data_IF_194068206237
#
_entry.id   IF_194068206237
#
_cell.length_a   1.000
_cell.length_b   1.000
_cell.length_c   1.000
_cell.angle_alpha   90.00
_cell.angle_beta   90.00
_cell.angle_gamma   90.00
#
_symmetry.space_group_name_H-M   'P 1'
#
loop_
_entity.id
_entity.type
_entity.pdbx_description
1 polymer ?
#
# COMPACT_ATOMS: atom_id res chain seq x y z
N UNK A 1 -13.21 1.50 -21.59
CA UNK A 1 -12.01 1.07 -20.76
C UNK A 1 -10.76 2.25 -20.89
N UNK A 2 -10.37 2.39 -19.49
CA UNK A 2 -9.26 3.98 -19.51
C UNK A 2 -9.67 4.30 -18.51
N UNK A 3 -9.41 5.46 -18.08
CA UNK A 3 -9.11 6.61 -17.44
C UNK A 3 -11.46 7.02 -17.56
N UNK A 4 -12.04 7.05 -16.84
CA UNK A 4 -13.67 7.60 -17.21
C UNK A 4 -13.38 9.05 -17.06
N UNK A 5 -14.10 9.87 -17.72
CA UNK A 5 -14.45 11.31 -17.41
C UNK A 5 -14.29 12.07 -16.06
N UNK A 6 -14.82 11.46 -15.00
CA UNK A 6 -14.73 12.09 -14.00
C UNK A 6 -13.28 12.04 -13.48
N UNK A 7 -12.46 10.79 -13.33
CA UNK A 7 -11.33 10.87 -13.24
C UNK A 7 -10.41 11.74 -13.65
N UNK A 8 -10.75 12.02 -14.96
CA UNK A 8 -9.65 12.57 -15.77
C UNK A 8 -9.72 14.28 -15.02
N UNK A 9 -11.48 14.64 -14.78
CA UNK A 9 -11.57 16.17 -14.53
C UNK A 9 -10.48 16.47 -13.45
N UNK A 10 -10.33 15.77 -12.77
CA UNK A 10 -9.50 16.43 -11.58
C UNK A 10 -8.48 16.30 -11.83
N UNK A 11 -7.74 16.30 -12.79
CA UNK A 11 -6.25 16.73 -13.08
C UNK A 11 -6.33 18.16 -13.51
N UNK A 12 -5.18 18.63 -13.57
CA UNK A 12 -3.85 18.20 -13.32
C UNK A 12 -3.87 18.18 -10.99
N UNK A 13 -3.29 17.42 -10.81
CA UNK A 13 -2.87 17.47 -9.03
C UNK A 13 -2.10 18.21 -8.94
N UNK A 14 -2.53 19.47 -8.40
CA UNK A 14 -1.25 20.57 -7.48
C UNK A 14 -0.81 20.49 -6.29
N UNK A 15 -1.48 19.86 -5.50
CA UNK A 15 -1.06 19.96 -4.20
C UNK A 15 -1.21 18.40 -3.50
N UNK A 16 -1.19 18.19 -2.30
CA UNK A 16 -1.51 17.20 -1.77
C UNK A 16 -3.01 17.27 -1.52
N UNK A 17 -4.10 18.64 -1.27
CA UNK A 17 -5.04 18.48 -1.14
C UNK A 17 -6.02 18.03 -2.65
N UNK A 18 -5.59 17.81 -3.90
CA UNK A 18 -5.74 17.69 -4.66
C UNK A 18 -5.08 15.80 -5.00
N UNK A 19 -4.31 15.67 -4.47
CA UNK A 19 -4.54 13.76 -4.22
C UNK A 19 -5.48 13.55 -3.28
N UNK A 20 -5.47 14.36 -2.02
CA UNK A 20 -6.93 13.70 -1.30
C UNK A 20 -8.02 13.72 -1.91
N UNK A 21 -8.62 14.74 -2.64
CA UNK A 21 -9.56 15.25 -3.63
C UNK A 21 -9.78 13.95 -4.26
N UNK A 22 -8.88 13.11 -5.25
CA UNK A 22 -8.74 12.27 -6.23
C UNK A 22 -9.22 10.68 -5.28
N UNK A 23 -8.50 10.70 -4.21
CA UNK A 23 -8.58 9.59 -3.42
C UNK A 23 -10.04 9.45 -2.81
N UNK A 24 -10.08 10.53 -2.40
CA UNK A 24 -12.11 10.36 -1.61
C UNK A 24 -12.62 10.32 -2.66
N UNK A 25 -12.64 11.02 -3.81
CA UNK A 25 -13.31 10.90 -5.13
C UNK A 25 -13.47 9.03 -5.88
N UNK A 26 -12.20 8.32 -5.54
CA UNK A 26 -11.91 6.63 -6.15
C UNK A 26 -12.77 5.83 -4.59
N UNK A 27 -12.72 6.55 -3.19
CA UNK A 27 -13.09 5.71 -2.20
C UNK A 27 -14.32 5.38 -2.09
N UNK A 28 -15.12 6.83 -2.85
CA UNK A 28 -17.22 6.93 -2.95
C UNK A 28 -16.73 5.68 -3.87
N UNK A 29 -16.69 5.02 -4.82
CA UNK A 29 -16.59 4.15 -5.54
C UNK A 29 -16.56 2.42 -5.14
N UNK A 30 -17.37 1.66 -5.52
CA UNK A 30 -17.15 0.40 -5.34
C UNK A 30 -16.06 -0.48 -5.39
N UNK A 31 -15.31 0.30 -6.24
CA UNK A 31 -14.36 -0.18 -7.35
C UNK A 31 -13.41 0.61 -7.34
N UNK A 32 -12.40 1.35 -6.64
CA UNK A 32 -11.13 2.22 -6.62
C UNK A 32 -10.59 1.98 -7.16
N UNK A 33 -10.16 2.37 -8.49
CA UNK A 33 -8.85 2.21 -9.09
C UNK A 33 -7.12 2.06 -8.89
N UNK A 34 -7.19 0.94 -8.39
CA UNK A 34 -5.79 0.87 -7.98
C UNK A 34 -4.34 1.45 -8.53
N UNK A 35 -4.95 1.00 -9.65
CA UNK A 35 -3.55 1.67 -10.88
C UNK A 35 -3.38 2.92 -10.44
N UNK A 36 -4.68 4.06 -11.15
CA UNK A 36 -4.68 5.09 -11.00
C UNK A 36 -3.86 5.66 -9.49
N UNK A 37 -4.54 5.19 -8.47
CA UNK A 37 -3.96 5.48 -7.34
C UNK A 37 -2.14 5.39 -6.98
N UNK A 38 -2.41 4.08 -7.80
CA UNK A 38 -0.59 3.94 -7.13
C UNK A 38 0.06 4.73 -7.92
N UNK A 39 -0.13 4.54 -9.26
CA UNK A 39 0.67 5.57 -10.32
C UNK A 39 0.44 7.08 -9.76
N UNK A 40 0.07 7.62 -8.98
CA UNK A 40 -0.42 8.93 -8.48
C UNK A 40 0.82 9.27 -7.18
N UNK A 41 0.60 8.06 -6.38
CA UNK A 41 1.68 8.35 -5.09
C UNK A 41 3.05 7.94 -5.42
N UNK A 42 3.04 7.34 -6.69
CA UNK A 42 4.61 6.65 -7.57
C UNK A 42 5.00 8.21 -7.93
N UNK A 43 4.26 8.52 -8.15
CA UNK A 43 4.62 10.00 -9.25
C UNK A 43 4.92 11.17 -7.89
N UNK A 44 4.28 11.16 -7.01
CA UNK A 44 4.39 12.28 -6.60
C UNK A 44 6.05 12.05 -5.13
N UNK A 45 5.46 10.72 -4.97
CA UNK A 45 6.61 10.06 -4.00
C UNK A 45 8.84 10.38 -4.98
N UNK A 46 8.40 9.45 -6.22
CA UNK A 46 9.73 9.94 -7.08
C UNK A 46 10.01 11.73 -6.97
N UNK A 47 9.23 12.60 -7.06
CA UNK A 47 10.23 13.93 -7.03
C UNK A 47 10.38 14.59 -5.68
N UNK A 48 9.54 13.78 -4.57
CA UNK A 48 9.65 14.49 -3.14
C UNK A 48 10.43 13.59 -2.42
N UNK A 49 11.16 12.30 -2.29
CA UNK A 49 12.20 11.64 -1.53
C UNK A 49 13.03 11.09 -2.68
N UNK A 50 12.53 10.67 -3.75
CA UNK A 50 13.87 10.28 -5.00
C UNK A 50 14.20 10.94 -5.56
N UNK A 51 14.29 12.13 -6.34
CA UNK A 51 14.95 12.64 -7.23
C UNK A 51 14.10 14.49 -6.72
N UNK A 52 14.34 14.85 -5.99
CA UNK A 52 13.84 16.10 -5.71
C UNK A 52 14.86 17.65 -6.34
N UNK A 53 15.53 17.10 -7.78
CA UNK A 53 16.16 17.97 -8.35
C UNK A 53 15.23 18.10 -9.43
N UNK A 54 14.60 19.66 -9.32
CA UNK A 54 13.90 20.23 -10.41
C UNK A 54 14.41 20.07 -12.07
N UNK A 55 13.80 19.36 -12.87
CA UNK A 55 14.51 18.31 -13.88
C UNK A 55 13.89 19.95 -15.29
N UNK A 56 15.21 20.73 -15.34
CA UNK A 56 15.37 21.98 -16.24
C UNK A 56 14.80 21.44 -17.72
N UNK A 57 15.02 20.08 -18.30
CA UNK A 57 15.39 20.06 -19.88
C UNK A 57 14.12 18.88 -19.77
N UNK A 58 13.06 18.95 -19.14
CA UNK A 58 11.88 17.57 -19.29
C UNK A 58 10.49 18.77 -19.79
N UNK A 59 10.51 18.92 -20.80
CA UNK A 59 8.84 19.42 -21.01
C UNK A 59 7.56 18.49 -20.94
N UNK A 60 6.60 19.52 -19.96
CA UNK A 60 5.71 18.70 -20.05
C UNK A 60 5.55 18.81 -18.19
N UNK A 61 6.76 18.71 -17.69
CA UNK A 61 7.03 18.10 -16.05
C UNK A 61 6.98 19.73 -15.28
N UNK A 62 5.77 19.92 -14.49
CA UNK A 62 5.68 21.24 -14.04
C UNK A 62 5.41 21.23 -12.37
N UNK A 63 5.61 22.20 -11.89
CA UNK A 63 6.41 22.28 -10.48
C UNK A 63 5.47 23.53 -9.57
N UNK A 64 4.67 23.05 -8.06
CA UNK A 64 3.63 24.67 -8.24
C UNK A 64 5.03 25.21 -6.70
N UNK A 65 5.23 26.08 -6.94
CA UNK A 65 5.81 26.84 -5.83
C UNK A 65 4.65 27.03 -4.79
N UNK A 66 5.18 27.04 -3.03
CA UNK A 66 4.30 27.42 -2.17
C UNK A 66 4.89 27.78 -1.02
N UNK A 67 4.96 28.62 -0.04
CA UNK A 67 5.36 28.53 0.91
C UNK A 67 5.89 28.04 1.62
N UNK A 68 7.14 27.50 2.05
CA UNK A 68 8.07 26.73 3.02
C UNK A 68 7.79 26.32 4.22
N UNK A 69 8.49 25.61 5.18
CA UNK A 69 7.83 25.54 6.57
C UNK A 69 8.65 26.93 7.10
N UNK A 70 9.98 27.38 6.58
CA UNK A 70 10.88 28.27 7.47
C UNK A 70 10.07 29.42 6.17
N UNK A 71 10.20 30.67 6.79
CA UNK A 71 10.05 32.19 6.92
C UNK A 71 10.94 32.29 5.04
N UNK A 72 10.09 33.24 4.57
CA UNK A 72 10.71 32.94 2.93
C UNK A 72 11.88 31.62 2.11
N UNK A 73 11.41 30.79 2.50
CA UNK A 73 11.22 29.01 2.25
C UNK A 73 10.25 29.16 0.92
N UNK A 74 10.84 28.16 0.31
CA UNK A 74 9.64 27.94 -0.99
C UNK A 74 9.97 26.29 -1.30
N UNK A 75 8.79 25.94 -0.93
CA UNK A 75 8.43 24.21 -1.51
C UNK A 75 7.89 24.15 -2.79
N UNK A 76 7.82 23.07 -3.67
CA UNK A 76 7.78 22.58 -4.71
C UNK A 76 6.98 21.54 -4.89
N UNK A 77 5.85 21.30 -5.17
CA UNK A 77 5.01 20.37 -5.55
C UNK A 77 4.89 19.95 -6.64
N UNK A 78 5.13 18.69 -7.18
CA UNK A 78 5.53 17.93 -8.54
C UNK A 78 4.04 17.56 -9.05
N UNK A 79 3.58 18.69 -10.56
CA UNK A 79 2.08 18.87 -10.53
C UNK A 79 2.08 17.13 -11.23
N UNK A 80 1.49 16.62 -10.70
CA UNK A 80 0.77 15.65 -11.90
C UNK A 80 -0.35 15.85 -13.04
N UNK A 81 0.27 15.89 -14.06
CA UNK A 81 -0.48 15.97 -14.86
C UNK A 81 -1.26 14.83 -15.89
N UNK A 82 -2.40 15.01 -16.52
CA UNK A 82 -3.22 13.98 -16.74
C UNK A 82 -2.94 13.68 -18.13
N UNK A 83 -1.75 13.86 -18.86
CA UNK A 83 -1.03 13.58 -20.11
C UNK A 83 0.00 12.32 -19.99
N UNK A 84 0.66 12.41 -18.52
CA UNK A 84 1.71 12.00 -17.79
C UNK A 84 0.94 10.81 -17.53
N UNK A 85 -0.27 10.65 -16.37
CA UNK A 85 -0.36 9.97 -15.57
C UNK A 85 -1.28 9.18 -16.53
N UNK A 86 -2.03 9.59 -17.25
CA UNK A 86 -2.81 8.76 -18.53
C UNK A 86 -2.03 7.61 -19.35
N UNK A 87 -1.02 8.44 -19.11
CA UNK A 87 0.48 7.85 -20.29
C UNK A 87 0.91 6.71 -19.64
N UNK A 88 1.25 6.61 -18.52
CA UNK A 88 1.68 5.73 -17.41
C UNK A 88 0.62 4.39 -17.12
N UNK A 89 -0.84 5.15 -17.16
CA UNK A 89 -2.10 3.86 -16.97
C UNK A 89 -2.09 3.39 -18.16
N UNK A 90 -2.08 3.80 -19.49
CA UNK A 90 -2.22 2.79 -20.81
C UNK A 90 -1.42 2.18 -21.18
N UNK A 91 0.25 2.68 -20.32
CA UNK A 91 1.15 1.46 -20.36
C UNK A 91 1.16 0.93 -19.52
N UNK A 92 0.66 0.28 -18.42
CA UNK A 92 0.64 -0.45 -17.66
C UNK A 92 -0.44 -1.50 -18.23
N UNK A 93 -1.64 -0.98 -18.54
CA UNK A 93 -3.08 -1.96 -18.75
C UNK A 93 -2.98 -2.02 -20.41
N UNK A 94 -2.09 -1.84 -20.94
CA UNK A 94 -1.74 -2.07 -22.57
C UNK A 94 -0.92 -3.44 -22.11
N UNK A 95 0.47 -3.62 -21.46
CA UNK A 95 0.90 -4.73 -21.30
C UNK A 95 0.31 -5.62 -20.47
N UNK A 96 -0.59 -5.65 -19.85
CA UNK A 96 -1.44 -6.49 -19.14
C UNK A 96 -2.37 -7.07 -19.84
N UNK A 97 -3.41 -6.67 -20.53
CA UNK A 97 -4.68 -6.67 -21.61
C UNK A 97 -3.77 -7.46 -22.84
N UNK A 98 -2.79 -7.37 -23.14
CA UNK A 98 -1.54 -7.70 -24.38
C UNK A 98 -0.98 -9.35 -24.08
N UNK A 99 -0.69 -9.54 -22.60
CA UNK A 99 0.04 -10.49 -21.92
C UNK A 99 -1.25 -12.28 -21.80
N UNK A 100 -2.57 -11.27 -21.67
CA UNK A 100 -3.35 -12.45 -20.83
C UNK A 100 -4.46 -12.65 -21.78
N UNK A 101 -4.66 -13.36 -22.42
CA UNK A 101 -6.22 -13.58 -22.98
C UNK A 101 -6.87 -14.39 -22.11
N UNK A 102 -7.71 -13.40 -21.76
CA UNK A 102 -8.73 -14.12 -21.20
C UNK A 102 -10.14 -15.14 -21.47
N UNK A 103 -10.03 -15.22 -23.20
CA UNK A 103 -10.99 -16.26 -23.52
C UNK A 103 -10.28 -17.94 -23.62
N UNK A 104 -9.21 -17.71 -23.04
CA UNK A 104 -8.19 -18.75 -22.30
C UNK A 104 -8.69 -19.45 -21.25
N UNK A 105 -9.16 -18.68 -20.58
CA UNK A 105 -9.57 -18.83 -18.78
C UNK A 105 -11.18 -18.62 -18.47
N UNK A 106 -11.70 -19.39 -19.13
CA UNK A 106 -13.61 -19.58 -18.54
C UNK A 106 -13.26 -19.18 -16.73
N UNK A 107 -14.74 -18.49 -16.56
CA UNK A 107 -15.21 -18.27 -15.57
C UNK A 107 -16.33 -18.03 -15.36
N UNK A 108 -16.46 -20.06 -14.65
CA UNK A 108 -17.42 -20.16 -14.72
C UNK A 108 -18.13 -19.05 -13.25
N UNK A 109 -19.67 -19.19 -13.19
CA UNK A 109 -20.05 -18.10 -11.77
C UNK A 109 -19.38 -16.67 -11.47
N UNK A 110 -17.90 -16.44 -12.91
CA UNK A 110 -17.81 -15.05 -12.67
C UNK A 110 -16.79 -14.98 -11.30
N UNK A 111 -15.97 -16.29 -11.24
CA UNK A 111 -14.77 -16.24 -10.34
C UNK A 111 -13.58 -16.36 -11.34
N UNK A 112 -12.16 -16.40 -10.96
CA UNK A 112 -11.33 -16.16 -11.44
C UNK A 112 -10.26 -17.75 -10.91
N UNK A 113 -9.81 -18.79 -11.69
CA UNK A 113 -9.14 -19.67 -11.56
C UNK A 113 -7.87 -19.21 -11.07
N UNK A 114 -6.92 -20.51 -10.50
CA UNK A 114 -5.75 -20.47 -10.16
C UNK A 114 -4.76 -20.31 -11.30
N UNK A 115 -5.11 -20.84 -12.20
CA UNK A 115 -4.71 -20.68 -13.41
C UNK A 115 -4.67 -18.80 -13.79
N UNK A 116 -5.45 -18.60 -13.76
CA UNK A 116 -5.39 -17.57 -14.27
C UNK A 116 -5.08 -16.62 -13.62
N UNK A 117 -5.24 -16.55 -12.07
CA UNK A 117 -4.29 -15.75 -11.33
C UNK A 117 -2.53 -15.51 -11.48
N UNK A 118 -2.35 -16.92 -11.47
CA UNK A 118 -0.83 -17.47 -11.84
C UNK A 118 -0.55 -17.09 -12.98
N UNK A 119 -0.88 -16.71 -14.00
CA UNK A 119 -1.25 -16.14 -15.29
C UNK A 119 -0.33 -14.63 -14.73
N UNK A 120 -1.42 -14.16 -14.48
CA UNK A 120 -0.97 -12.86 -14.20
C UNK A 120 0.22 -12.48 -13.15
N UNK A 121 0.03 -13.12 -12.23
CA UNK A 121 1.78 -13.43 -11.35
C UNK A 121 2.36 -13.42 -12.20
N UNK A 122 2.82 -14.46 -13.23
CA UNK A 122 4.09 -14.25 -14.10
C UNK A 122 4.12 -13.23 -15.09
N UNK A 123 3.46 -12.52 -15.49
CA UNK A 123 3.23 -11.32 -16.13
C UNK A 123 3.91 -10.38 -15.77
N UNK A 124 3.59 -9.95 -14.42
CA UNK A 124 4.36 -9.19 -13.38
C UNK A 124 5.78 -9.98 -12.79
N UNK A 125 6.05 -10.81 -12.52
CA UNK A 125 7.48 -11.34 -12.09
C UNK A 125 8.12 -11.21 -13.20
N UNK A 126 8.09 -11.68 -14.99
CA UNK A 126 8.63 -11.72 -15.51
C UNK A 126 8.96 -10.15 -16.56
N UNK A 127 8.60 -9.37 -15.99
CA UNK A 127 8.72 -7.87 -16.27
C UNK A 127 9.07 -7.29 -15.45
N UNK A 128 9.59 -7.74 -14.33
CA UNK A 128 11.17 -6.96 -13.58
C UNK A 128 12.02 -7.08 -13.87
N UNK A 129 13.00 -6.49 -13.64
CA UNK A 129 14.81 -6.74 -13.95
C UNK A 129 14.86 -7.53 -13.28
N UNK A 130 15.75 -8.89 -13.29
CA UNK A 130 16.62 -9.85 -13.20
C UNK A 130 17.35 -9.54 -11.83
N UNK A 131 18.17 -8.40 -11.84
CA UNK A 131 18.94 -7.96 -10.66
C UNK A 131 18.40 -6.27 -9.74
N UNK A 132 18.17 -6.23 -8.93
CA UNK A 132 18.46 -5.13 -8.27
C UNK A 132 18.27 -5.34 -7.18
N UNK A 133 18.94 -4.58 -5.96
CA UNK A 133 18.12 -4.65 -4.81
C UNK A 133 17.16 -4.30 -4.49
N UNK A 134 16.44 -5.75 -3.78
CA UNK A 134 15.31 -5.99 -3.34
C UNK A 134 14.74 -4.86 -2.25
N UNK A 135 15.51 -4.49 -1.12
CA UNK A 135 15.19 -3.56 0.05
C UNK A 135 15.74 -2.73 -0.23
N UNK A 136 15.54 -2.16 -1.13
CA UNK A 136 15.93 -0.64 -1.93
C UNK A 136 14.29 0.26 -1.66
N UNK A 137 14.53 1.17 -1.07
CA UNK A 137 13.30 2.50 -1.05
C UNK A 137 12.72 2.62 -1.82
N UNK A 138 10.82 3.36 -2.16
CA UNK A 138 10.75 3.74 -3.34
C UNK A 138 10.32 3.22 -4.33
N UNK A 139 9.92 1.03 -4.56
CA UNK A 139 10.00 0.19 -5.36
C UNK A 139 8.65 -0.19 -5.29
N UNK A 140 7.88 0.47 -4.12
CA UNK A 140 6.76 -0.47 -3.91
C UNK A 140 5.57 -0.13 -4.64
N UNK A 141 5.69 0.93 -5.49
CA UNK A 141 4.44 1.50 -6.75
C UNK A 141 4.28 0.80 -7.54
N UNK A 142 3.12 1.38 -8.58
CA UNK A 142 3.34 0.93 -10.04
C UNK A 142 3.82 1.71 -10.85
N UNK A 143 3.92 2.74 -10.09
CA UNK A 143 5.31 3.91 -10.89
C UNK A 143 6.96 2.87 -11.03
N UNK A 144 6.80 2.92 -9.89
CA UNK A 144 8.16 2.03 -10.04
C UNK A 144 8.40 0.84 -11.28
N UNK A 145 7.04 0.00 -11.20
CA UNK A 145 7.33 -1.05 -11.48
C UNK A 145 7.04 -0.24 -13.16
N UNK A 146 6.29 0.17 -13.78
CA UNK A 146 6.45 0.97 -15.05
C UNK A 146 7.63 1.64 -15.32
N UNK A 147 8.23 2.45 -15.09
CA UNK A 147 9.60 3.26 -15.44
C UNK A 147 10.96 2.29 -14.87
N UNK A 148 10.46 2.13 -14.03
CA UNK A 148 12.21 1.33 -13.49
C UNK A 148 11.83 -0.12 -13.08
N UNK A 149 10.67 -0.76 -13.63
CA UNK A 149 10.44 -2.69 -13.51
C UNK A 149 11.30 -3.28 -12.62
N UNK A 150 11.27 -2.16 -11.41
CA UNK A 150 11.64 -2.95 -9.75
C UNK A 150 10.40 -2.63 -9.01
N UNK A 151 9.65 -3.73 -8.19
CA UNK A 151 9.28 -3.79 -6.78
C UNK A 151 9.48 -4.45 -6.00
N UNK A 152 9.67 -4.12 -4.90
CA UNK A 152 9.63 -4.69 -3.92
C UNK A 152 8.84 -5.79 -3.64
N UNK A 153 9.25 -7.05 -2.35
CA UNK A 153 8.03 -8.29 -2.27
C UNK A 153 6.57 -7.61 -2.37
N UNK A 154 6.01 -6.90 -1.43
CA UNK A 154 4.81 -6.36 -0.79
C UNK A 154 4.17 -5.77 -2.23
N UNK A 155 4.94 -4.65 -3.19
CA UNK A 155 4.89 -4.72 -4.17
C UNK A 155 4.27 -5.15 -5.65
N UNK A 156 5.31 -6.29 -5.62
CA UNK A 156 4.61 -7.40 -6.10
C UNK A 156 3.21 -8.19 -6.01
N UNK A 157 2.56 -8.25 -4.83
CA UNK A 157 1.70 -8.82 -4.61
C UNK A 157 0.61 -7.69 -5.02
N UNK A 158 0.70 -6.39 -4.62
CA UNK A 158 0.05 -5.30 -4.81
C UNK A 158 -0.03 -5.06 -6.42
N UNK A 159 0.74 -5.42 -7.00
CA UNK A 159 0.81 -4.95 -8.87
C UNK A 159 0.20 -6.43 -9.58
N UNK A 160 0.17 -7.44 -8.65
CA UNK A 160 -1.05 -8.41 -9.47
C UNK A 160 -2.03 -8.60 -9.10
N UNK A 161 -2.64 -7.82 -7.88
CA UNK A 161 -3.95 -7.65 -7.30
C UNK A 161 -4.89 -6.25 -8.98
N UNK A 162 -4.02 -5.20 -8.79
CA UNK A 162 -3.87 -4.05 -9.90
C UNK A 162 -3.96 -4.44 -11.12
N UNK A 163 -3.48 -5.56 -11.35
CA UNK A 163 -3.21 -6.03 -13.26
C UNK A 163 -4.56 -6.83 -12.68
N UNK A 164 -5.18 -7.72 -11.97
CA UNK A 164 -6.40 -8.74 -11.93
C UNK A 164 -7.70 -7.64 -12.15
N UNK A 165 -7.44 -6.04 -11.30
CA UNK A 165 -8.38 -5.55 -11.30
C UNK A 165 -8.71 -4.68 -12.61
N UNK A 166 -7.50 -4.30 -13.40
CA UNK A 166 -7.36 -3.80 -15.11
C UNK A 166 -8.22 -4.83 -15.57
N UNK A 167 -8.18 -6.10 -15.88
CA UNK A 167 -8.73 -7.22 -16.45
C UNK A 167 -10.47 -7.52 -15.92
N UNK A 168 -11.09 -7.04 -15.08
CA UNK A 168 -12.09 -6.84 -14.51
C UNK A 168 -12.17 -8.20 -13.48
N UNK A 169 -11.07 -9.04 -13.00
CA UNK A 169 -11.14 -9.91 -11.81
C UNK A 169 -11.37 -9.41 -10.53
N UNK A 170 -12.72 -9.23 -10.31
CA UNK A 170 -12.90 -8.46 -9.08
C UNK A 170 -13.13 -9.39 -7.89
N UNK A 171 -12.95 -10.44 -7.99
CA UNK A 171 -12.92 -11.80 -7.06
C UNK A 171 -11.34 -11.79 -6.37
N UNK A 172 -10.14 -11.07 -7.01
CA UNK A 172 -9.02 -11.53 -6.63
C UNK A 172 -8.80 -10.25 -5.60
N UNK A 173 -8.00 -10.75 -3.95
CA UNK A 173 -7.90 -9.18 -3.25
C UNK A 173 -6.47 -9.58 -2.91
N UNK A 174 -6.18 -8.48 -2.10
CA UNK A 174 -4.70 -8.93 -1.55
C UNK A 174 -5.06 -9.37 -0.24
N UNK A 175 -3.78 -9.94 0.32
CA UNK A 175 -3.77 -11.02 1.66
C UNK A 175 -2.69 -10.29 2.18
N UNK A 176 -2.50 -9.76 3.77
CA UNK A 176 -1.55 -9.55 4.13
C UNK A 176 -1.18 -9.90 5.54
N UNK A 177 0.01 -10.37 5.87
CA UNK A 177 0.45 -10.46 7.51
C UNK A 177 1.02 -9.29 7.61
N UNK A 178 1.68 -9.41 8.51
CA UNK A 178 2.52 -8.59 9.28
C UNK A 178 3.94 -8.36 8.81
N UNK A 179 4.34 -9.22 7.77
CA UNK A 179 5.95 -9.11 7.33
C UNK A 179 5.72 -9.77 5.46
N UNK A 180 4.30 -10.12 5.23
CA UNK A 180 4.29 -11.27 3.86
C UNK A 180 3.16 -10.38 3.00
N UNK A 181 3.06 -10.86 2.07
CA UNK A 181 1.70 -10.51 1.31
C UNK A 181 1.71 -11.65 0.05
N UNK A 182 0.25 -12.04 -0.47
CA UNK A 182 -0.34 -12.71 -0.96
C UNK A 182 -1.25 -12.55 -1.60
N UNK A 183 -2.12 -13.27 -2.71
CA UNK A 183 -3.56 -13.06 -3.22
C UNK A 183 -4.54 -14.39 -2.37
N UNK A 184 -5.67 -13.63 -1.71
CA UNK A 184 -6.55 -14.58 -1.83
C UNK A 184 -8.07 -14.69 -3.25
N UNK A 185 -8.88 -14.88 -3.59
CA UNK A 185 -9.51 -15.13 -4.61
C UNK A 185 -10.64 -16.57 -4.84
N UNK A 186 -11.68 -16.10 -5.72
CA UNK A 186 -12.54 -17.76 -5.79
C UNK A 186 -13.77 -16.85 -5.08
N UNK A 187 -14.24 -18.03 -4.86
CA UNK A 187 -15.52 -17.72 -4.10
C UNK A 187 -15.36 -18.10 -2.39
N UNK A 188 -15.93 -16.55 -2.32
CA UNK A 188 -15.55 -16.06 -0.35
C UNK A 188 -14.42 -15.60 -0.37
N UNK A 189 -13.62 -15.66 -1.88
CA UNK A 189 -12.14 -15.35 -0.97
C UNK A 189 -11.48 -16.62 -0.25
N UNK A 190 -11.63 -17.93 -0.36
CA UNK A 190 -11.05 -19.28 0.13
C UNK A 190 -10.07 -19.30 -0.60
N UNK A 191 -9.86 -19.84 -1.55
CA UNK A 191 -8.47 -19.64 -2.25
C UNK A 191 -7.18 -18.91 -1.93
N UNK A 192 -6.22 -19.25 -1.66
CA UNK A 192 -5.08 -18.48 -1.60
C UNK A 192 -3.80 -18.92 -2.49
N UNK A 193 -3.22 -17.79 -3.17
CA UNK A 193 -1.66 -18.18 -4.34
C UNK A 193 -1.11 -17.13 -3.93
N UNK A 194 0.61 -17.83 -3.47
CA UNK A 194 1.77 -17.05 -3.33
C UNK A 194 2.00 -16.40 -4.33
N UNK A 195 2.55 -15.21 -4.70
CA UNK A 195 2.72 -14.64 -5.86
C UNK A 195 3.95 -13.47 -5.86
N UNK A 196 4.47 -13.25 -4.53
CA UNK A 196 5.66 -13.27 -4.31
C UNK A 196 7.08 -13.95 -3.60
N UNK A 197 8.37 -13.37 -3.36
CA UNK A 197 8.85 -13.58 -2.81
C UNK A 197 8.64 -13.49 -1.31
N UNK A 198 9.37 -14.54 -0.45
CA UNK A 198 9.48 -13.46 1.06
C UNK A 198 11.31 -14.21 1.43
N UNK A 199 12.00 -13.06 2.29
CA UNK A 199 13.33 -13.43 2.67
C UNK A 199 14.43 -13.31 1.21
N UNK A 200 15.68 -14.06 1.62
CA UNK A 200 16.75 -14.10 1.03
C UNK A 200 17.02 -15.25 -0.26
N UNK A 201 16.19 -15.96 0.34
CA UNK A 201 16.32 -17.56 -0.65
C UNK A 201 15.87 -17.57 -1.72
N UNK A 202 16.27 -19.23 -2.32
CA UNK A 202 16.08 -19.33 -3.67
C UNK A 202 14.52 -19.94 -3.69
N UNK A 203 13.68 -20.35 -2.57
CA UNK A 203 12.21 -21.31 -2.66
C UNK A 203 11.62 -20.36 -3.51
N UNK A 204 11.09 -20.62 -4.64
CA UNK A 204 9.60 -20.20 -5.16
C UNK A 204 8.56 -20.77 -4.88
N UNK A 205 7.47 -20.34 -3.80
CA UNK A 205 6.88 -20.67 -3.56
C UNK A 205 5.50 -20.21 -4.44
N UNK A 206 5.63 -19.64 -5.52
CA UNK A 206 4.27 -18.87 -6.30
C UNK A 206 3.62 -19.72 -6.90
N UNK A 207 2.99 -19.29 -6.73
CA UNK A 207 1.66 -20.66 -7.28
C UNK A 207 0.88 -21.32 -6.41
N UNK A 208 1.54 -21.57 -5.58
CA UNK A 208 1.68 -22.52 -3.99
C UNK A 208 0.35 -21.82 -3.24
N UNK A 209 -0.21 -22.43 -2.47
CA UNK A 209 -1.12 -22.08 -1.25
C UNK A 209 -1.00 -21.56 -0.12
N UNK A 210 -1.54 -21.17 0.64
CA UNK A 210 -0.45 -20.60 2.47
C UNK A 210 -0.56 -21.70 3.60
N UNK A 211 -1.34 -22.71 3.23
CA UNK A 211 -1.98 -23.90 4.01
C UNK A 211 -0.95 -24.41 4.64
N UNK A 212 0.45 -24.63 3.95
CA UNK A 212 1.65 -25.27 5.05
C UNK A 212 1.78 -24.04 5.99
N UNK A 213 2.20 -22.81 5.69
CA UNK A 213 2.50 -21.52 6.09
C UNK A 213 1.70 -21.57 7.24
N UNK A 214 0.02 -21.65 7.72
CA UNK A 214 -0.80 -21.64 8.52
C UNK A 214 -0.96 -22.79 9.51
N UNK A 215 -0.55 -23.66 8.92
CA UNK A 215 -0.59 -25.14 9.30
C UNK A 215 1.01 -25.44 10.17
N UNK A 216 2.08 -24.90 10.23
CA UNK A 216 3.12 -24.72 10.64
C UNK A 216 2.46 -23.33 11.73
N UNK A 217 1.88 -22.77 12.01
CA UNK A 217 1.79 -21.55 13.20
C UNK A 217 3.14 -20.65 13.19
N UNK A 218 3.34 -20.48 11.50
CA UNK A 218 4.16 -19.42 11.51
C UNK A 218 3.53 -17.77 11.78
N UNK A 219 4.52 -17.11 12.26
CA UNK A 219 4.13 -15.35 12.55
C UNK A 219 3.91 -14.67 11.38
N UNK A 220 4.52 -15.22 10.37
CA UNK A 220 4.04 -14.61 8.81
C UNK A 220 2.94 -15.62 8.11
N UNK A 221 2.47 -16.08 8.58
CA UNK A 221 0.75 -16.97 8.28
C UNK A 221 0.02 -16.42 9.31
N UNK A 222 0.22 -15.86 9.93
CA UNK A 222 -0.65 -15.64 11.57
C UNK A 222 -1.69 -16.16 11.75
N UNK A 223 -1.49 -17.61 11.96
CA UNK A 223 -2.15 -18.61 12.01
C UNK A 223 -3.63 -19.00 11.69
N UNK A 224 -3.97 -17.95 10.07
CA UNK A 224 -4.93 -17.92 9.23
C UNK A 224 -5.42 -16.37 9.67
N UNK A 225 -4.92 -15.90 10.82
CA UNK A 225 -5.66 -14.66 10.95
C UNK A 225 -4.95 -13.46 10.52
N UNK A 226 -4.27 -13.46 8.90
CA UNK A 226 -4.09 -12.70 8.38
C UNK A 226 -5.38 -11.45 7.88
N UNK A 227 -5.33 -9.77 6.91
CA UNK A 227 -6.12 -9.47 6.70
C UNK A 227 -6.34 -10.02 5.05
N UNK A 228 -7.56 -9.91 4.89
CA UNK A 228 -8.66 -10.22 4.06
C UNK A 228 -8.64 -8.96 2.94
N UNK A 229 -8.03 -8.02 2.56
CA UNK A 229 -8.53 -6.70 1.94
C UNK A 229 -9.32 -6.82 1.29
N UNK A 230 -10.24 -5.78 1.33
CA UNK A 230 -11.25 -5.21 0.40
C UNK A 230 -10.57 -4.37 -0.35
N UNK A 231 -11.46 -4.04 -1.46
CA UNK A 231 -10.67 -2.52 -2.69
C UNK A 231 -10.03 -1.59 -1.10
N UNK A 232 -11.15 -1.06 -0.19
CA UNK A 232 -10.89 -0.02 0.23
C UNK A 232 -9.45 -0.12 1.58
N UNK A 233 -9.28 -1.78 1.59
CA UNK A 233 -8.07 -1.85 2.51
C UNK A 233 -6.60 -1.71 1.38
N UNK A 234 -6.71 -2.13 0.33
CA UNK A 234 -6.11 -2.63 -0.53
C UNK A 234 -5.75 -0.49 -0.76
N UNK A 235 -6.39 0.18 -0.87
CA UNK A 235 -5.87 1.43 -1.06
C UNK A 235 -5.53 1.59 0.37
N UNK A 236 -6.01 1.49 1.50
CA UNK A 236 -5.08 1.60 2.84
C UNK A 236 -4.03 0.95 2.65
N UNK A 237 -3.13 -0.14 2.23
CA UNK A 237 -1.91 -0.63 1.82
C UNK A 237 -1.39 0.50 1.06
N UNK A 238 -1.81 0.36 0.41
CA UNK A 238 -0.55 1.74 -0.74
C UNK A 238 -0.78 3.03 0.04
N UNK A 239 -1.49 3.26 0.62
CA UNK A 239 -0.91 4.85 1.54
C UNK A 239 -0.03 4.74 2.48
N UNK A 240 0.00 3.46 3.68
CA UNK A 240 0.67 2.63 4.38
C UNK A 240 2.05 2.78 3.67
N UNK A 241 2.09 2.32 2.61
CA UNK A 241 2.96 1.84 1.73
C UNK A 241 3.96 3.34 1.04
N UNK A 242 3.38 4.63 1.93
CA UNK A 242 4.42 5.45 1.06
C UNK A 242 5.33 5.86 2.06
N UNK A 243 6.15 6.00 1.22
CA UNK A 243 7.63 5.95 2.16
C UNK A 243 7.70 7.93 1.89
N UNK A 244 8.15 8.08 3.37
CA UNK A 244 8.61 9.31 3.05
C UNK A 244 10.07 9.80 3.35
N UNK A 245 10.79 8.92 3.71
CA UNK A 245 12.11 8.83 3.49
C UNK A 245 12.89 9.33 2.48
N UNK A 246 13.46 10.33 2.70
CA UNK A 246 14.52 11.02 1.53
C UNK A 246 15.73 10.18 1.70
N UNK A 247 16.46 10.11 2.64
CA UNK A 247 17.95 9.46 3.16
C UNK A 247 17.44 9.07 4.82
N UNK A 248 18.73 8.39 5.72
CA UNK A 248 18.59 7.54 6.64
C UNK A 248 18.51 8.40 7.65
N UNK A 249 17.99 9.69 7.63
CA UNK A 249 17.95 10.66 8.83
C UNK A 249 16.82 11.68 8.03
N UNK A 250 16.57 11.96 6.70
CA UNK A 250 15.74 13.20 6.44
C UNK A 250 14.34 11.97 5.56
N UNK A 251 13.61 13.24 5.86
CA UNK A 251 11.57 12.88 5.76
C UNK A 251 11.48 13.93 5.12
N UNK A 252 10.56 14.06 3.56
CA UNK A 252 9.96 14.71 3.32
C UNK A 252 8.43 15.03 3.78
N UNK A 253 8.30 16.35 4.52
CA UNK A 253 7.27 16.54 5.17
C UNK A 253 5.82 16.38 4.21
N UNK A 254 5.96 17.09 3.19
CA UNK A 254 4.52 16.40 2.07
C UNK A 254 4.53 15.55 1.97
N UNK A 255 4.79 13.83 1.84
CA UNK A 255 4.67 13.18 1.94
C UNK A 255 4.59 12.60 3.36
N UNK A 256 4.73 13.02 4.41
CA UNK A 256 4.18 12.82 6.01
C UNK A 256 2.93 13.13 5.85
N UNK A 257 3.01 14.66 5.06
CA UNK A 257 1.66 15.21 5.20
C UNK A 257 0.51 14.61 4.48
N UNK A 258 1.17 14.47 3.25
CA UNK A 258 -0.20 13.18 2.42
C UNK A 258 -0.64 12.06 3.08
N UNK A 259 0.77 11.28 3.28
CA UNK A 259 0.29 9.61 3.80
C UNK A 259 -0.82 10.15 5.26
N UNK A 260 -0.61 11.08 5.92
CA UNK A 260 -1.44 11.38 7.23
C UNK A 260 -2.94 12.10 7.22
N UNK A 261 -2.99 12.55 5.90
CA UNK A 261 -4.26 13.23 5.29
C UNK A 261 -5.35 11.84 4.60
N UNK A 262 -4.42 11.16 4.06
CA UNK A 262 -5.06 10.33 3.48
C UNK A 262 -4.92 9.02 4.49
N UNK A 263 -4.42 8.66 5.76
CA UNK A 263 -5.03 8.25 6.95
C UNK A 263 -6.06 8.38 7.59
N UNK A 264 -6.34 9.62 7.28
CA UNK A 264 -7.64 10.44 8.01
C UNK A 264 -8.89 10.34 7.05
N UNK A 265 -8.55 10.71 6.06
CA UNK A 265 -9.73 10.14 5.08
C UNK A 265 -10.25 8.61 5.27
N UNK A 266 -9.59 7.50 5.05
CA UNK A 266 -9.52 6.60 5.41
C UNK A 266 -10.51 6.19 6.78
N UNK A 267 -9.83 6.44 7.41
CA UNK A 267 -10.19 6.69 8.87
C UNK A 267 -11.78 6.94 8.97
N UNK A 268 -12.03 8.07 8.78
CA UNK A 268 -13.22 9.02 8.64
C UNK A 268 -14.41 7.94 7.86
N UNK A 269 -13.97 7.51 6.75
CA UNK A 269 -14.76 6.37 6.04
C UNK A 269 -15.16 5.13 6.56
N UNK A 270 -14.52 5.01 7.87
CA UNK A 270 -14.34 3.65 8.68
C UNK A 270 -13.47 2.28 7.73
N UNK A 271 -12.17 2.49 6.63
CA UNK A 271 -12.06 2.06 6.12
C UNK A 271 -10.66 0.89 6.81
N UNK A 272 -10.18 1.82 7.97
CA UNK A 272 -9.08 1.53 9.05
C UNK A 272 -9.57 0.27 9.88
N UNK A 273 -10.98 0.18 9.96
CA UNK A 273 -11.40 -0.63 11.46
C UNK A 273 -10.93 -1.73 11.34
N UNK A 274 -10.91 -2.51 10.15
CA UNK A 274 -10.01 -3.95 10.22
C UNK A 274 -8.09 -3.98 9.54
N UNK A 275 -7.95 -2.76 10.13
CA UNK A 275 -6.19 -2.87 9.52
C UNK A 275 -5.60 -2.14 10.88
N UNK A 276 -5.17 -3.32 11.54
CA UNK A 276 -4.62 -2.94 13.02
C UNK A 276 -3.21 -2.01 12.65
N UNK A 277 -1.94 -2.08 11.98
CA UNK A 277 -0.95 -1.73 11.44
C UNK A 277 -1.46 -0.08 10.78
N UNK A 278 -2.43 0.56 10.53
CA UNK A 278 -2.33 1.41 9.53
C UNK A 278 -3.07 2.38 10.97
N UNK A 279 -3.66 1.95 11.88
CA UNK A 279 -3.73 2.41 13.09
C UNK A 279 -3.15 3.41 13.64
N UNK A 280 -1.56 1.94 13.58
CA UNK A 280 -0.42 2.28 14.11
C UNK A 280 0.19 3.47 13.56
N UNK A 281 0.27 3.31 12.36
CA UNK A 281 1.14 3.88 11.36
C UNK A 281 0.57 5.52 11.57
N UNK A 282 -0.72 5.83 11.57
CA UNK A 282 -1.54 6.94 11.78
C UNK A 282 -1.12 7.67 13.02
N UNK A 283 -0.94 6.84 14.39
CA UNK A 283 -0.70 7.21 15.39
C UNK A 283 0.90 7.92 15.53
N UNK A 284 1.49 7.14 14.96
CA UNK A 284 2.96 7.71 14.66
C UNK A 284 3.40 8.86 14.16
N UNK A 285 2.23 8.89 13.11
CA UNK A 285 2.49 10.72 11.79
C UNK A 285 1.60 11.32 13.51
N UNK A 286 0.45 11.05 14.21
CA UNK A 286 0.50 12.26 14.64
C UNK A 286 0.71 12.29 15.77
N UNK A 287 1.67 11.88 16.53
CA UNK A 287 2.87 12.02 17.93
C UNK A 287 3.64 12.91 17.02
N UNK A 288 3.94 13.22 15.42
CA UNK A 288 5.52 13.79 15.26
C UNK A 288 4.83 15.13 14.54
N UNK A 289 3.47 15.05 14.22
CA UNK A 289 2.72 16.30 13.98
C UNK A 289 1.13 16.56 14.37
N UNK A 290 0.59 16.50 15.43
CA UNK A 290 -0.42 16.35 15.90
C UNK A 290 -1.86 17.35 15.21
N UNK A 291 -2.50 16.46 14.73
CA UNK A 291 -3.95 17.39 13.95
C UNK A 291 -4.69 17.89 14.90
N UNK A 292 -4.96 19.41 14.44
CA UNK A 292 -6.02 19.69 15.78
C UNK A 292 -7.42 19.39 15.45
N UNK A 293 -7.95 18.76 16.63
CA UNK A 293 -9.17 18.32 16.66
C UNK A 293 -9.41 16.67 16.25
N UNK A 294 -8.25 16.08 16.40
CA UNK A 294 -8.06 14.43 16.20
C UNK A 294 -8.22 13.60 17.36
N UNK A 295 -8.00 12.68 17.39
CA UNK A 295 -7.60 11.68 18.56
C UNK A 295 -6.08 12.17 18.93
N UNK A 296 -5.51 11.73 20.22
CA UNK A 296 -4.25 11.78 20.72
C UNK A 296 -3.82 10.39 20.44
N UNK A 297 -2.32 9.77 19.82
CA UNK A 297 -1.99 8.66 19.47
C UNK A 297 -1.81 7.82 20.32
N UNK A 298 -2.12 7.73 21.89
CA UNK A 298 -2.10 6.50 22.33
C UNK A 298 -3.84 6.07 22.18
N UNK A 299 -4.96 6.76 21.72
CA UNK A 299 -5.87 6.56 21.32
C UNK A 299 -6.63 5.77 20.17
N UNK A 300 -5.33 6.10 19.28
CA UNK A 300 -4.93 4.97 18.35
C UNK A 300 -4.46 3.46 18.07
N UNK A 301 -3.29 4.21 19.09
CA UNK A 301 -2.61 2.57 19.05
C UNK A 301 -3.95 1.49 19.70
N UNK A 302 -4.69 2.14 20.99
CA UNK A 302 -5.68 1.29 21.49
C UNK A 302 -6.07 0.82 20.78
N UNK A 303 -6.91 1.37 19.77
CA UNK A 303 -7.75 1.54 18.48
C UNK A 303 -7.42 0.22 17.48
N UNK A 304 -6.11 0.12 17.28
CA UNK A 304 -5.01 -0.47 16.44
C UNK A 304 -5.55 -2.24 17.40
N UNK A 305 -4.75 -2.27 18.70
CA UNK A 305 -5.11 -3.49 19.46
C UNK A 305 -6.19 -3.83 19.92
N UNK A 306 -7.29 -2.62 19.75
CA UNK A 306 -9.03 -3.39 19.71
C UNK A 306 -9.23 -4.02 18.28
N UNK A 307 -9.04 -3.36 17.18
CA UNK A 307 -9.06 -3.79 15.80
C UNK A 307 -8.40 -5.43 15.93
N UNK A 308 -6.86 -5.61 16.49
CA UNK A 308 -6.54 -7.01 16.23
C UNK A 308 -7.16 -7.92 17.00
N UNK A 309 -7.59 -7.64 18.46
CA UNK A 309 -8.38 -8.38 19.04
C UNK A 309 -9.89 -8.92 18.46
N UNK A 310 -10.65 -7.83 18.22
CA UNK A 310 -11.98 -8.02 17.28
C UNK A 310 -12.03 -9.18 16.20
N UNK A 311 -11.18 -8.20 15.07
CA UNK A 311 -11.06 -9.00 14.08
C UNK A 311 -10.12 -9.93 13.38
N UNK A 312 -9.15 -10.45 14.73
CA UNK A 312 -7.79 -10.97 14.32
C UNK A 312 -7.31 -12.22 15.16
N UNK A 313 -8.31 -12.61 16.04
CA UNK A 313 -8.20 -13.11 17.59
C UNK A 313 -7.29 -13.14 18.17
N UNK A 314 -6.77 -11.78 18.26
CA UNK A 314 -5.73 -11.32 18.91
C UNK A 314 -4.06 -11.56 18.41
N UNK A 315 -3.88 -12.34 17.28
CA UNK A 315 -2.88 -12.92 16.49
C UNK A 315 -2.03 -12.18 16.14
N UNK A 316 -1.90 -10.71 16.40
CA UNK A 316 -1.25 -9.78 15.45
C UNK A 316 -0.26 -8.88 16.66
N UNK A 317 1.26 -8.87 16.30
CA UNK A 317 2.40 -8.30 17.09
C UNK A 317 2.34 -7.03 17.04
N UNK A 318 2.24 -6.39 15.74
CA UNK A 318 2.70 -4.89 15.50
C UNK A 318 1.89 -4.29 16.87
N UNK A 319 0.54 -4.58 16.89
CA UNK A 319 0.02 -3.15 17.33
C UNK A 319 0.27 -3.00 18.80
N UNK A 320 1.06 -4.11 19.66
CA UNK A 320 1.34 -3.52 20.58
C UNK A 320 2.78 -3.47 20.66
N UNK A 321 3.80 -3.89 19.72
CA UNK A 321 4.88 -2.95 19.56
C UNK A 321 5.02 -1.67 19.21
N UNK A 322 3.92 -0.93 18.74
CA UNK A 322 3.40 0.25 18.60
C UNK A 322 3.43 0.78 19.54
N UNK A 323 2.30 0.48 20.66
CA UNK A 323 2.38 1.00 21.50
C UNK A 323 3.66 0.91 22.82
N UNK A 324 4.06 0.38 23.17
CA UNK A 324 5.38 -0.17 23.38
C UNK A 324 6.68 0.60 23.41
N UNK A 325 6.41 1.41 21.73
CA UNK A 325 7.16 1.83 21.28
C UNK A 325 7.21 3.90 21.95
N UNK A 326 5.84 3.96 21.63
CA UNK A 326 5.16 5.41 21.99
C UNK A 326 5.81 5.08 23.45
N UNK A 327 5.48 4.06 24.01
CA UNK A 327 6.24 4.51 25.93
C UNK A 327 7.02 4.36 26.14
N UNK A 328 8.24 3.74 25.31
CA UNK A 328 9.35 3.68 25.42
C UNK A 328 10.08 5.38 24.85
N UNK A 329 10.01 5.86 23.91
CA UNK A 329 10.27 6.89 23.30
C UNK A 329 9.97 7.87 24.65
N UNK A 330 8.73 7.65 25.08
CA UNK A 330 8.19 8.97 25.84
C UNK A 330 8.62 8.64 27.33
N UNK A 331 9.79 7.43 27.69
CA UNK A 331 9.81 7.18 29.22
C UNK A 331 9.00 6.98 29.87
N UNK A 332 8.24 6.29 29.76
CA UNK A 332 6.96 5.90 30.13
C UNK A 332 7.15 4.06 30.49
N UNK A 333 8.41 3.93 31.57
CA UNK A 333 8.71 2.74 31.45
C UNK A 333 8.24 1.73 31.77
N UNK A 334 7.39 1.73 32.92
CA UNK A 334 6.26 0.62 33.29
C UNK A 334 5.06 -0.29 31.85
N UNK A 335 4.85 0.47 31.32
CA UNK A 335 3.82 0.62 30.41
C UNK A 335 4.35 0.21 29.43
N UNK A 336 5.51 0.83 28.87
CA UNK A 336 6.60 -0.24 27.43
C UNK A 336 7.09 -1.51 28.14
N UNK A 337 7.33 -1.82 29.73
CA UNK A 337 6.96 -3.25 29.89
C UNK A 337 6.60 -3.86 29.96
N UNK A 338 4.63 -3.15 30.12
CA UNK A 338 3.71 -4.09 30.13
C UNK A 338 2.86 -4.40 28.75
N UNK A 339 3.46 -3.64 27.51
CA UNK A 339 3.02 -3.78 26.49
C UNK A 339 4.05 -4.62 25.85
N UNK A 340 5.18 -4.94 25.87
CA UNK A 340 5.92 -5.97 25.49
C UNK A 340 5.74 -7.43 26.34
N UNK A 341 5.34 -7.33 27.41
CA UNK A 341 4.84 -8.49 28.19
C UNK A 341 3.69 -9.03 27.42
N UNK A 342 2.88 -7.91 26.81
CA UNK A 342 1.22 -8.50 26.23
C UNK A 342 1.94 -9.03 24.57
N UNK A 343 2.71 -8.40 24.34
CA UNK A 343 3.66 -8.59 22.83
C UNK A 343 3.95 -10.06 22.99
N UNK A 344 4.86 -10.56 24.21
CA UNK A 344 5.15 -11.66 24.44
C UNK A 344 4.57 -12.94 24.47
N UNK A 345 2.91 -12.42 24.98
CA UNK A 345 1.60 -13.13 25.62
C UNK A 345 1.23 -13.46 24.12
N UNK A 346 1.29 -13.21 23.26
CA UNK A 346 0.80 -13.24 21.41
C UNK A 346 2.09 -13.74 20.65
N UNK A 347 3.10 -13.83 20.71
CA UNK A 347 3.88 -14.55 20.07
C UNK A 347 4.20 -16.15 20.18
N UNK A 348 3.88 -15.94 21.53
CA UNK A 348 4.00 -17.65 22.45
C UNK A 348 3.39 -19.04 22.00
N UNK A 349 2.13 -18.34 21.09
CA UNK A 349 1.25 -19.48 20.68
C UNK A 349 1.29 -18.92 19.12
#
# INVERSE_FOLDING_TARGET
>A
MGLKPWQKALFPLRSVGAVVRLFEAELRQPEPDLVLLSLVLGFVEHFLAVNRVLPTNVPGLSFEARPGPEPQTLAYFPVAELSIVAALYARFTAQIRGAVDLSLYPRPDGFSSRELVRKVADVIWNSLSRSYFKDRAHIQSLFSFITGTKLDSSGVAFAVVGACQALGLRDVHLALSEDHAWVVFGRGGEQTAEVTWHGKGNEDRRGQTVHAGVAERSWLYLKGSYLRCTRHMEVAFMVCAINPSIDLHTDSLELLQLQQRLLWLLYDMGHLERYPMALGNLADLEELEPTPGRPDPLTLYHKGILSARTYYNNEHIYPYMYLAGYHCRNKNVKEALEAWADTATVIQE
#
